data_IF_990850894601
#
_entry.id   IF_990850894601
#
_cell.length_a   1.000
_cell.length_b   1.000
_cell.length_c   1.000
_cell.angle_alpha   90.00
_cell.angle_beta   90.00
_cell.angle_gamma   90.00
#
_symmetry.space_group_name_H-M   'P 1'
#
loop_
_entity.id
_entity.type
_entity.pdbx_description
1 polymer ?
#
# COMPACT_ATOMS: atom_id res chain seq x y z
N UNK A 1 13.61 8.57 -0.80
CA UNK A 1 13.47 8.97 0.46
C UNK A 1 12.02 8.71 0.51
N UNK A 2 11.34 8.79 1.69
CA UNK A 2 9.70 8.80 1.82
C UNK A 2 9.25 8.65 3.20
N UNK A 3 8.73 9.58 3.56
CA UNK A 3 7.92 9.64 5.06
C UNK A 3 6.39 9.41 5.21
N UNK A 4 5.65 8.86 5.87
CA UNK A 4 4.34 8.80 6.13
C UNK A 4 3.87 8.40 7.50
N UNK A 5 2.57 9.06 7.40
CA UNK A 5 1.53 9.27 8.77
C UNK A 5 0.64 8.33 8.53
N UNK A 6 0.00 7.11 9.18
CA UNK A 6 -0.84 6.50 8.93
C UNK A 6 -1.47 6.90 10.38
N UNK A 7 -3.41 6.56 9.99
CA UNK A 7 -4.01 6.64 11.18
C UNK A 7 -5.59 5.78 10.81
N UNK A 8 -5.72 4.74 12.18
CA UNK A 8 -7.55 4.67 11.78
C UNK A 8 -8.40 6.02 12.33
N UNK A 9 -9.08 6.15 10.92
CA UNK A 9 -9.89 7.07 11.49
C UNK A 9 -11.46 6.40 11.74
N UNK A 10 -11.88 5.36 11.48
CA UNK A 10 -12.91 4.73 12.32
C UNK A 10 -12.93 2.87 12.34
N UNK A 11 -13.18 2.46 13.16
CA UNK A 11 -13.15 1.34 13.64
C UNK A 11 -14.35 0.97 12.76
N UNK A 12 -14.08 -0.58 12.91
CA UNK A 12 -15.46 -1.70 11.88
C UNK A 12 -16.44 -1.90 13.15
N UNK A 13 -17.59 -1.77 12.38
CA UNK A 13 -19.06 -1.69 13.31
C UNK A 13 -20.02 -2.44 12.16
N UNK A 14 -20.85 -1.42 12.45
CA UNK A 14 -22.49 -1.73 11.28
C UNK A 14 -21.70 -1.21 10.08
N UNK A 15 -20.80 -0.45 10.13
CA UNK A 15 -19.76 0.52 8.56
C UNK A 15 -18.62 -0.56 8.72
N UNK A 16 -18.06 -0.04 7.23
CA UNK A 16 -16.56 -0.66 7.46
C UNK A 16 -15.78 -0.32 8.02
N UNK A 17 -14.60 -0.57 8.51
CA UNK A 17 -13.48 -0.27 8.91
C UNK A 17 -12.60 0.80 8.22
N UNK A 18 -12.05 2.27 9.11
CA UNK A 18 -11.50 2.71 7.86
C UNK A 18 -10.14 3.29 8.24
N UNK A 19 -8.99 3.53 7.64
CA UNK A 19 -7.79 3.73 7.83
C UNK A 19 -7.19 4.92 6.70
N UNK A 20 -6.67 6.11 6.88
CA UNK A 20 -6.00 6.79 6.27
C UNK A 20 -4.62 6.83 6.07
N UNK A 21 -4.11 7.38 5.33
CA UNK A 21 -2.81 8.15 4.90
C UNK A 21 -2.37 8.95 4.45
N UNK A 22 -0.83 9.61 4.54
CA UNK A 22 -0.24 10.81 4.10
C UNK A 22 0.73 10.50 4.02
N UNK A 23 1.82 11.09 2.91
CA UNK A 23 2.99 10.63 2.92
C UNK A 23 3.49 11.67 2.02
N UNK A 24 5.12 11.95 1.94
CA UNK A 24 5.99 12.73 1.33
C UNK A 24 7.31 11.88 0.46
N UNK A 25 7.19 11.72 -0.83
CA UNK A 25 8.50 11.01 -1.34
C UNK A 25 9.48 12.10 -1.69
N UNK A 26 10.30 12.18 -0.74
CA UNK A 26 11.19 13.31 -0.94
C UNK A 26 12.68 13.09 -1.93
N UNK A 27 12.64 11.57 -1.97
CA UNK A 27 13.94 11.19 -3.17
C UNK A 27 13.51 10.15 -3.68
N UNK A 28 13.66 10.50 -5.69
CA UNK A 28 13.31 9.56 -6.66
C UNK A 28 14.20 9.50 -7.16
N UNK A 29 14.90 8.21 -7.28
CA UNK A 29 16.07 8.25 -8.47
C UNK A 29 15.31 7.76 -10.01
N UNK A 30 15.48 8.84 -10.67
CA UNK A 30 14.50 9.21 -12.23
C UNK A 30 15.63 9.06 -13.33
N UNK A 31 16.68 7.74 -13.49
CA UNK A 31 17.26 7.43 -14.30
C UNK A 31 16.38 6.91 -15.94
N UNK A 32 16.62 7.59 -16.38
CA UNK A 32 16.24 7.11 -17.94
C UNK A 32 17.27 6.25 -18.58
N UNK A 33 17.23 5.36 -18.75
CA UNK A 33 18.08 4.16 -19.60
C UNK A 33 19.31 4.81 -20.19
N UNK A 34 20.19 4.86 -19.52
CA UNK A 34 21.67 5.91 -20.26
C UNK A 34 21.72 7.02 -20.08
N UNK A 35 21.18 8.08 -18.76
CA UNK A 35 21.60 9.14 -18.09
C UNK A 35 21.92 9.02 -17.31
N UNK A 36 22.26 10.33 -16.56
CA UNK A 36 22.70 10.74 -14.60
C UNK A 36 22.06 10.95 -14.02
N UNK A 37 22.06 10.51 -12.56
CA UNK A 37 21.47 10.44 -11.85
C UNK A 37 20.66 11.24 -11.58
N UNK A 38 19.36 12.07 -11.74
CA UNK A 38 18.25 12.87 -11.66
C UNK A 38 17.54 13.20 -10.31
N UNK A 39 17.55 13.71 -9.82
CA UNK A 39 17.04 13.45 -8.35
C UNK A 39 16.12 14.66 -8.81
N UNK A 40 14.83 13.96 -8.52
CA UNK A 40 13.62 14.72 -8.81
C UNK A 40 13.02 15.71 -7.36
N UNK A 41 12.03 16.64 -7.72
CA UNK A 41 10.99 17.27 -6.59
C UNK A 41 10.27 15.62 -6.03
N UNK A 42 10.37 15.86 -4.95
CA UNK A 42 9.26 14.93 -4.14
C UNK A 42 7.73 14.47 -4.34
N UNK A 43 7.13 13.64 -4.59
CA UNK A 43 5.64 13.62 -4.78
C UNK A 43 5.09 13.93 -3.15
N UNK A 44 3.86 14.35 -3.18
CA UNK A 44 2.93 14.01 -2.54
C UNK A 44 1.63 12.98 -2.30
N UNK A 45 2.05 12.05 -1.65
CA UNK A 45 0.78 11.13 -1.69
C UNK A 45 -0.11 11.02 -0.38
N UNK A 46 -1.38 10.58 -0.73
CA UNK A 46 -2.17 10.26 0.20
C UNK A 46 -3.22 9.19 0.13
N UNK A 47 -3.93 8.31 0.63
CA UNK A 47 -5.12 7.52 0.15
C UNK A 47 -5.71 7.40 1.66
N UNK A 48 -7.14 6.25 1.36
CA UNK A 48 -8.04 6.17 2.00
C UNK A 48 -7.89 4.70 1.91
N UNK A 49 -8.59 3.57 3.03
CA UNK A 49 -8.79 2.02 2.67
C UNK A 49 -10.22 2.11 3.74
N UNK A 50 -11.00 1.14 2.81
CA UNK A 50 -12.28 0.97 3.75
C UNK A 50 -11.89 -0.69 3.64
N UNK A 51 -12.32 -1.46 5.01
CA UNK A 51 -12.09 -2.58 5.32
C UNK A 51 -13.03 -3.57 6.10
N UNK A 52 -14.11 -4.71 5.46
CA UNK A 52 -14.53 -5.52 6.15
C UNK A 52 -14.82 -6.84 6.51
N UNK A 53 -15.22 -7.47 7.47
CA UNK A 53 -14.83 -8.93 7.88
C UNK A 53 -15.91 -9.56 8.03
N UNK A 54 -15.96 -10.34 7.33
CA UNK A 54 -17.12 -11.42 6.69
C UNK A 54 -16.14 -12.98 7.46
N UNK A 55 -16.11 -12.98 8.76
CA UNK A 55 -15.48 -14.60 9.11
C UNK A 55 -15.42 -15.65 8.19
N UNK A 56 -14.83 -16.26 7.36
CA UNK A 56 -12.90 -15.89 7.61
C UNK A 56 -12.37 -15.01 6.34
N UNK A 57 -13.56 -14.62 5.69
CA UNK A 57 -12.65 -13.57 4.96
C UNK A 57 -13.30 -11.62 5.01
N UNK A 58 -11.68 -10.94 5.11
CA UNK A 58 -11.72 -9.82 5.16
C UNK A 58 -11.52 -9.38 3.37
N UNK A 59 -12.60 -8.30 3.32
CA UNK A 59 -12.52 -7.25 1.83
C UNK A 59 -12.21 -6.00 2.85
N UNK A 60 -10.79 -5.23 1.37
CA UNK A 60 -10.54 -4.39 1.89
C UNK A 60 -10.89 -3.40 -0.15
N UNK A 61 -11.00 -2.44 0.26
CA UNK A 61 -10.63 -1.23 -0.92
C UNK A 61 -9.93 -0.37 -0.56
N UNK A 62 -8.33 -0.24 -1.19
CA UNK A 62 -8.35 0.97 -1.44
C UNK A 62 -8.71 2.09 -2.09
N UNK A 63 -8.36 3.26 -2.22
CA UNK A 63 -7.71 4.43 -2.66
C UNK A 63 -6.90 5.69 -2.39
N UNK A 64 -5.69 5.52 -3.59
CA UNK A 64 -4.62 6.83 -3.42
C UNK A 64 -4.39 7.29 -5.18
N UNK A 65 -4.31 8.49 -3.89
CA UNK A 65 -3.89 9.93 -5.27
C UNK A 65 -2.58 10.42 -4.79
N UNK A 66 -1.33 10.38 -5.66
CA UNK A 66 0.16 10.55 -5.81
C UNK A 66 -0.10 12.17 -6.65
N UNK A 67 0.09 12.94 -6.08
CA UNK A 67 0.43 14.24 -7.01
C UNK A 67 2.01 14.48 -6.94
N UNK A 68 2.42 15.27 -8.23
CA UNK A 68 3.88 15.12 -8.10
C UNK A 68 4.26 16.76 -8.67
N UNK A 69 4.42 17.38 -7.89
CA UNK A 69 5.23 19.11 -8.06
C UNK A 69 6.19 19.21 -10.05
N UNK A 70 5.25 20.12 -10.53
CA UNK A 70 5.73 20.93 -11.65
C UNK A 70 7.65 20.85 -11.24
N UNK A 71 8.41 20.50 -12.14
CA UNK A 71 9.74 20.80 -12.24
C UNK A 71 10.37 21.30 -13.20
N UNK A 72 11.28 22.32 -12.98
CA UNK A 72 12.17 22.82 -14.19
C UNK A 72 13.52 22.10 -14.54
N UNK A 73 13.03 21.30 -15.72
CA UNK A 73 14.55 20.59 -15.87
C UNK A 73 15.29 21.68 -17.02
N UNK A 74 16.75 21.83 -16.84
CA UNK A 74 17.69 22.13 -17.58
C UNK A 74 17.47 22.00 -18.87
N UNK A 75 17.93 22.85 -20.21
CA UNK A 75 17.60 23.02 -21.24
C UNK A 75 15.71 22.52 -21.41
N UNK A 76 14.82 21.80 -20.92
CA UNK A 76 13.56 21.32 -21.45
C UNK A 76 12.65 22.19 -20.91
N UNK A 77 12.56 23.51 -20.04
CA UNK A 77 11.74 23.96 -19.69
C UNK A 77 10.57 23.37 -18.56
N UNK A 78 9.65 23.61 -17.90
CA UNK A 78 8.91 23.39 -17.06
C UNK A 78 8.20 21.94 -17.56
N UNK A 79 8.34 20.92 -16.95
CA UNK A 79 7.89 19.26 -17.17
C UNK A 79 6.72 19.51 -15.84
N UNK A 80 5.55 18.98 -16.01
CA UNK A 80 4.85 19.11 -15.39
C UNK A 80 4.39 17.30 -15.70
N UNK A 81 4.35 16.46 -14.47
CA UNK A 81 4.03 14.85 -14.59
C UNK A 81 2.79 14.64 -14.17
N UNK A 82 2.21 13.73 -15.19
CA UNK A 82 1.05 13.47 -14.67
C UNK A 82 0.37 13.10 -13.43
N UNK A 83 -0.41 13.61 -12.81
CA UNK A 83 -0.93 12.89 -11.25
C UNK A 83 -1.20 11.02 -11.29
N UNK A 84 -1.10 10.63 -10.49
CA UNK A 84 -1.25 9.41 -10.29
C UNK A 84 -2.92 9.48 -9.08
N UNK A 85 -3.81 8.30 -10.23
CA UNK A 85 -5.01 7.60 -8.62
C UNK A 85 -5.03 6.39 -9.10
N UNK A 86 -4.95 5.58 -7.44
CA UNK A 86 -4.98 4.37 -7.72
C UNK A 86 -6.11 3.50 -7.23
N UNK A 87 -6.64 2.17 -7.81
CA UNK A 87 -7.67 1.70 -6.71
C UNK A 87 -7.14 0.21 -6.24
N UNK A 88 -7.45 -0.21 -5.13
CA UNK A 88 -6.34 -1.24 -4.85
C UNK A 88 -7.80 -2.46 -4.22
N UNK A 89 -8.47 -3.03 -5.42
CA UNK A 89 -9.32 -4.29 -4.00
C UNK A 89 -8.60 -5.24 -3.38
N UNK A 90 -9.12 -5.92 -2.56
CA UNK A 90 -8.19 -7.25 -1.96
C UNK A 90 -9.16 -7.57 -1.15
N UNK A 91 -8.67 -8.76 -1.11
CA UNK A 91 -9.40 -10.37 -0.38
C UNK A 91 -8.75 -10.63 0.66
N UNK A 92 -8.94 -10.86 1.71
CA UNK A 92 -7.70 -12.00 2.43
C UNK A 92 -8.98 -12.82 3.44
N UNK A 93 -8.05 -14.31 2.71
CA UNK A 93 -8.82 -15.44 3.71
C UNK A 93 -8.26 -15.62 4.97
N UNK A 94 -9.22 -16.05 5.98
CA UNK A 94 -7.69 -16.67 6.95
C UNK A 94 -8.23 -18.22 7.06
N UNK A 95 -7.12 -19.14 6.50
CA UNK A 95 -7.29 -20.61 6.10
C UNK A 95 -7.55 -20.88 7.84
N UNK A 96 -6.32 -20.58 8.94
CA UNK A 96 -6.50 -21.12 10.33
C UNK A 96 -5.81 -19.91 10.76
N UNK A 97 -5.61 -20.22 12.54
CA UNK A 97 -4.83 -19.18 12.80
C UNK A 97 -3.04 -18.74 12.83
N UNK A 98 -2.64 -19.46 11.65
CA UNK A 98 -1.29 -19.02 11.48
C UNK A 98 -1.50 -18.38 10.24
N UNK A 99 -2.18 -19.27 9.04
CA UNK A 99 -2.44 -19.00 7.37
C UNK A 99 -3.56 -17.78 7.07
N UNK A 100 -2.78 -17.51 6.51
CA UNK A 100 -3.97 -16.21 5.50
C UNK A 100 -3.47 -16.13 4.51
N UNK A 101 -4.08 -16.23 3.33
CA UNK A 101 -4.10 -16.70 2.10
C UNK A 101 -4.73 -14.71 1.49
N UNK A 102 -3.73 -14.25 0.36
CA UNK A 102 -4.36 -12.61 -0.30
C UNK A 102 -4.77 -13.01 -1.87
N UNK A 103 -5.39 -12.16 -2.29
CA UNK A 103 -6.06 -11.90 -3.70
C UNK A 103 -5.47 -10.51 -3.48
N UNK A 104 -4.79 -9.98 -4.51
CA UNK A 104 -5.11 -8.02 -4.54
C UNK A 104 -4.79 -7.73 -6.07
N UNK A 105 -5.89 -6.69 -6.35
CA UNK A 105 -5.58 -6.43 -7.75
C UNK A 105 -5.53 -4.80 -7.39
N UNK A 106 -4.44 -3.88 -8.42
CA UNK A 106 -4.34 -2.48 -8.00
C UNK A 106 -4.16 -2.59 -9.47
N UNK A 107 -5.55 -0.81 -9.74
CA UNK A 107 -5.53 -0.15 -11.00
C UNK A 107 -5.34 1.26 -10.67
N UNK A 108 -3.76 1.71 -11.46
CA UNK A 108 -3.17 2.91 -11.33
C UNK A 108 -4.10 3.52 -12.68
N UNK A 109 -4.14 4.88 -12.81
CA UNK A 109 -4.21 6.00 -13.74
C UNK A 109 -3.16 6.73 -13.19
N UNK A 110 -2.10 6.83 -14.23
CA UNK A 110 -0.97 7.75 -14.45
C UNK A 110 -2.20 9.13 -15.37
N UNK A 111 -1.90 10.43 -15.38
CA UNK A 111 -2.70 11.50 -16.56
C UNK A 111 -1.07 11.70 -17.02
N UNK A 112 -1.40 12.33 -18.33
CA UNK A 112 -0.62 13.01 -19.46
C UNK A 112 0.60 13.72 -18.67
N UNK A 113 1.80 13.48 -18.95
CA UNK A 113 3.17 14.68 -19.07
C UNK A 113 2.95 15.98 -19.60
N UNK A 114 3.10 16.95 -19.33
CA UNK A 114 3.20 18.32 -19.76
C UNK A 114 4.56 19.11 -20.05
N UNK A 115 5.13 18.87 -21.38
CA UNK A 115 6.69 19.80 -21.01
C UNK A 115 6.38 21.23 -21.59
N UNK A 116 6.60 22.24 -20.87
CA UNK A 116 6.54 23.83 -21.63
C UNK A 116 5.39 23.84 -22.43
N UNK A 117 4.32 23.80 -22.05
CA UNK A 117 2.93 23.65 -22.60
C UNK A 117 2.71 22.84 -23.82
N UNK A 118 3.41 22.05 -24.16
CA UNK A 118 3.12 21.04 -24.97
C UNK A 118 2.52 19.78 -24.05
N UNK A 119 1.29 19.77 -24.09
CA UNK A 119 0.23 18.92 -23.72
C UNK A 119 0.45 17.41 -24.52
N UNK A 120 0.32 16.07 -23.74
CA UNK A 120 0.49 15.44 -24.00
C UNK A 120 1.87 14.72 -23.90
N UNK A 121 2.59 15.03 -24.09
CA UNK A 121 4.56 14.38 -24.20
C UNK A 121 4.13 13.04 -23.38
N UNK A 122 3.69 12.26 -23.03
CA UNK A 122 3.29 11.15 -22.66
C UNK A 122 1.97 11.16 -22.69
N UNK A 123 1.58 9.92 -23.24
CA UNK A 123 -0.11 9.31 -22.97
C UNK A 123 -0.35 9.46 -21.51
N UNK A 124 -1.85 9.43 -21.43
CA UNK A 124 -2.12 8.44 -20.12
C UNK A 124 -2.03 7.35 -20.09
N UNK A 125 -1.42 6.69 -19.21
CA UNK A 125 -1.30 5.69 -18.52
C UNK A 125 -2.17 4.74 -17.60
N UNK A 126 -2.58 3.65 -18.08
CA UNK A 126 -3.34 2.76 -17.32
C UNK A 126 -2.17 1.16 -16.52
N UNK A 127 -2.45 1.11 -15.14
CA UNK A 127 -1.28 -0.11 -15.15
C UNK A 127 -2.88 -0.76 -14.26
N UNK A 128 -3.04 -1.98 -14.60
CA UNK A 128 -3.51 -2.94 -13.76
C UNK A 128 -2.25 -4.19 -13.51
N UNK A 129 -2.70 -4.71 -12.52
CA UNK A 129 -2.04 -5.77 -11.69
C UNK A 129 -2.87 -6.65 -10.64
N UNK A 130 -2.45 -8.05 -10.85
CA UNK A 130 -2.93 -8.42 -9.87
C UNK A 130 -2.08 -9.61 -9.15
N UNK A 131 -2.71 -9.52 -7.78
CA UNK A 131 -1.71 -10.76 -6.91
C UNK A 131 -2.15 -11.69 -6.14
N UNK A 132 -1.52 -12.57 -5.87
CA UNK A 132 -1.85 -13.29 -4.58
C UNK A 132 -0.18 -13.41 -3.69
N UNK A 133 -1.11 -13.48 -2.10
CA UNK A 133 -0.12 -13.70 -1.26
C UNK A 133 -0.29 -14.83 -0.06
N UNK A 134 1.02 -14.95 0.69
CA UNK A 134 0.42 -16.06 1.58
C UNK A 134 1.00 -15.53 3.15
N UNK A 135 0.52 -15.14 4.09
CA UNK A 135 0.86 -14.82 5.26
C UNK A 135 0.77 -16.05 7.03
N UNK A 136 2.34 -16.06 6.79
CA UNK A 136 2.95 -16.91 8.04
C UNK A 136 2.89 -16.23 9.25
N UNK A 137 1.46 -16.48 10.17
CA UNK A 137 1.74 -15.84 11.38
C UNK A 137 2.57 -16.69 13.06
N UNK A 138 4.19 -16.19 12.88
CA UNK A 138 4.79 -16.83 13.91
C UNK A 138 4.33 -16.93 15.40
N UNK A 139 4.24 -17.47 16.53
CA UNK A 139 4.29 -17.20 17.53
C UNK A 139 3.86 -15.46 17.83
N UNK A 140 2.69 -15.17 17.62
CA UNK A 140 1.72 -13.70 18.14
C UNK A 140 2.53 -12.33 17.82
N UNK A 141 3.96 -12.11 17.66
CA UNK A 141 4.81 -11.45 17.33
C UNK A 141 5.62 -11.59 16.18
N UNK A 142 5.65 -12.53 15.28
CA UNK A 142 6.41 -12.47 13.92
C UNK A 142 4.98 -12.94 12.80
N UNK A 143 5.22 -11.85 12.05
CA UNK A 143 4.47 -12.18 10.03
C UNK A 143 5.57 -12.27 9.71
N UNK A 144 5.32 -13.26 8.69
CA UNK A 144 6.18 -13.75 7.38
C UNK A 144 5.05 -13.70 6.21
N UNK A 145 5.36 -13.11 5.45
CA UNK A 145 4.42 -12.88 4.03
C UNK A 145 5.17 -12.63 2.95
N UNK A 146 4.69 -13.60 2.21
CA UNK A 146 5.40 -13.58 0.84
C UNK A 146 4.33 -13.69 -0.42
N UNK A 147 4.33 -12.86 -1.54
CA UNK A 147 3.59 -12.27 -2.27
C UNK A 147 4.03 -12.38 -3.75
N UNK A 148 3.07 -12.68 -4.69
CA UNK A 148 3.83 -12.42 -6.04
C UNK A 148 2.86 -11.57 -7.10
N UNK A 149 3.25 -11.13 -7.80
CA UNK A 149 1.94 -10.35 -8.65
C UNK A 149 2.51 -10.05 -10.32
N UNK A 150 2.00 -9.87 -10.91
CA UNK A 150 1.68 -9.75 -12.19
C UNK A 150 0.99 -8.71 -12.90
N UNK A 151 1.87 -7.71 -13.99
CA UNK A 151 0.83 -6.94 -14.63
C UNK A 151 -0.32 -7.25 -15.91
N UNK A 152 -1.44 -7.41 -15.38
CA UNK A 152 -2.26 -7.13 -16.45
C UNK A 152 -2.28 -6.27 -17.63
N UNK A 153 -2.29 -5.40 -17.36
CA UNK A 153 -1.48 -4.79 -18.93
C UNK A 153 -0.31 -4.09 -18.73
N UNK A 154 0.09 -3.12 -19.21
CA UNK A 154 1.15 -2.63 -19.79
C UNK A 154 2.93 -3.24 -19.92
N UNK A 155 2.92 -3.81 -20.34
CA UNK A 155 3.87 -4.80 -21.65
C UNK A 155 4.18 -5.98 -20.70
N UNK A 156 3.71 -6.98 -19.62
CA UNK A 156 3.76 -7.77 -19.24
C UNK A 156 4.98 -7.56 -18.00
N UNK A 157 5.06 -8.65 -16.39
CA UNK A 157 6.09 -8.57 -15.85
C UNK A 157 5.81 -9.30 -14.77
N UNK A 158 6.29 -9.79 -13.91
CA UNK A 158 5.96 -10.45 -12.62
C UNK A 158 7.20 -9.80 -11.59
N UNK A 159 6.41 -9.67 -10.43
CA UNK A 159 7.05 -9.37 -8.93
C UNK A 159 7.30 -10.38 -8.00
N UNK A 160 7.89 -10.81 -7.26
CA UNK A 160 7.84 -11.57 -6.29
C UNK A 160 8.64 -10.66 -4.82
N UNK A 161 8.15 -11.06 -3.93
CA UNK A 161 8.82 -9.82 -2.36
C UNK A 161 7.75 -11.26 -1.70
N UNK A 162 9.02 -11.18 -0.60
CA UNK A 162 8.66 -11.33 1.17
C UNK A 162 9.11 -10.22 1.70
N UNK A 163 8.63 -10.61 2.94
CA UNK A 163 8.79 -9.40 4.29
C UNK A 163 8.75 -10.24 5.81
N UNK A 164 9.32 -10.11 6.51
CA UNK A 164 9.08 -10.43 7.96
C UNK A 164 8.67 -9.03 8.46
N UNK A 165 8.28 -8.82 9.68
CA UNK A 165 7.14 -8.29 10.56
C UNK A 165 7.38 -8.43 11.92
N UNK A 166 7.98 -7.84 12.37
CA UNK A 166 8.35 -8.42 14.13
C UNK A 166 7.48 -7.43 14.78
N UNK A 167 7.20 -7.98 15.95
CA UNK A 167 6.94 -6.69 16.97
C UNK A 167 7.42 -6.98 18.08
N UNK A 168 8.01 -6.24 18.80
CA UNK A 168 8.89 -5.92 19.99
C UNK A 168 8.01 -6.47 21.35
N UNK A 169 8.70 -6.65 22.30
CA UNK A 169 7.95 -7.33 23.35
C UNK A 169 7.20 -5.61 24.15
N UNK A 170 5.70 -5.54 24.64
CA UNK A 170 5.81 -4.37 24.99
C UNK A 170 5.49 -4.72 26.49
N UNK A 171 6.39 -4.99 27.03
CA UNK A 171 6.94 -4.70 28.80
C UNK A 171 7.78 -3.60 29.03
N UNK A 172 7.74 -2.28 27.97
CA UNK A 172 8.63 -1.48 28.79
C UNK A 172 7.71 0.27 28.03
N UNK A 173 7.07 -0.03 27.71
CA UNK A 173 6.45 1.78 27.54
C UNK A 173 4.59 2.09 27.53
N UNK A 174 4.65 2.11 28.85
CA UNK A 174 3.40 2.93 29.56
C UNK A 174 2.08 1.97 28.86
N UNK A 175 1.39 1.75 30.34
CA UNK A 175 0.36 1.06 30.80
C UNK A 175 -0.67 2.41 29.83
N UNK A 176 -1.56 1.88 29.45
CA UNK A 176 -3.12 2.45 28.86
C UNK A 176 -3.81 0.87 28.61
N UNK A 177 -3.92 0.62 30.33
CA UNK A 177 -5.14 -0.59 30.57
C UNK A 177 -6.59 0.26 29.86
N UNK A 178 -6.98 -0.22 29.08
CA UNK A 178 -8.44 -0.34 28.68
C UNK A 178 -8.38 -2.35 28.12
N UNK A 179 -8.06 -2.91 28.92
CA UNK A 179 -8.44 -4.35 28.91
C UNK A 179 -9.41 -4.79 29.02
N UNK A 180 -10.86 -4.42 28.04
CA UNK A 180 -12.09 -5.34 27.77
C UNK A 180 -11.66 -6.87 27.72
N UNK A 181 -12.44 -7.39 29.28
CA UNK A 181 -12.65 -8.47 29.14
C UNK A 181 -13.47 -9.31 27.99
N UNK A 182 -12.45 -9.69 27.01
CA UNK A 182 -12.61 -10.38 26.06
C UNK A 182 -13.56 -12.02 26.74
N UNK A 183 -14.90 -11.81 26.13
CA UNK A 183 -16.12 -12.92 26.52
C UNK A 183 -15.53 -14.24 25.43
N UNK A 184 -15.76 -15.20 25.74
CA UNK A 184 -15.43 -16.39 25.19
C UNK A 184 -16.33 -16.38 23.73
N UNK A 185 -17.16 -15.89 23.32
CA UNK A 185 -18.03 -15.43 22.16
C UNK A 185 -16.89 -14.60 21.23
N UNK A 186 -16.04 -14.34 21.18
CA UNK A 186 -15.28 -13.28 19.93
C UNK A 186 -15.12 -14.54 18.50
N UNK A 187 -15.52 -13.70 17.70
CA UNK A 187 -15.00 -14.07 15.92
C UNK A 187 -13.62 -14.64 15.92
N UNK A 188 -13.11 -14.90 14.76
CA UNK A 188 -11.93 -15.65 14.72
C UNK A 188 -11.32 -14.00 14.24
N UNK A 189 -12.44 -13.00 13.53
CA UNK A 189 -11.46 -11.76 13.67
C UNK A 189 -11.02 -11.28 14.84
N UNK A 190 -11.89 -11.31 15.98
CA UNK A 190 -12.02 -10.08 17.06
C UNK A 190 -10.13 -10.66 17.89
N UNK A 191 -10.22 -11.81 17.95
CA UNK A 191 -9.06 -13.09 18.33
C UNK A 191 -7.88 -12.54 17.81
N UNK A 192 -7.33 -11.99 16.58
CA UNK A 192 -6.30 -12.25 15.58
C UNK A 192 -6.35 -10.55 14.48
N UNK A 193 -7.17 -9.51 15.11
CA UNK A 193 -7.20 -8.29 14.60
C UNK A 193 -5.70 -7.50 14.73
N UNK A 194 -5.12 -8.09 15.65
CA UNK A 194 -3.61 -7.26 16.35
C UNK A 194 -3.07 -7.64 14.53
N UNK A 195 -2.75 -8.98 14.51
CA UNK A 195 -2.36 -10.03 13.77
C UNK A 195 -2.61 -9.23 11.99
N UNK A 196 -3.57 -9.09 11.91
CA UNK A 196 -4.32 -8.83 9.83
C UNK A 196 -3.97 -7.56 10.19
N UNK A 197 -4.16 -6.50 10.90
CA UNK A 197 -3.50 -5.55 10.83
C UNK A 197 -1.81 -5.32 10.09
N UNK A 198 -1.27 -6.19 11.45
CA UNK A 198 0.37 -6.71 10.77
C UNK A 198 0.38 -6.85 9.58
N UNK A 199 -0.46 -7.60 8.56
CA UNK A 199 -0.42 -8.29 7.14
C UNK A 199 -0.96 -6.32 6.30
N UNK A 200 -1.95 -6.16 6.93
CA UNK A 200 -2.67 -5.28 6.02
C UNK A 200 -1.32 -3.65 5.94
N UNK A 201 -1.09 -3.31 6.90
CA UNK A 201 0.13 -2.33 7.10
C UNK A 201 0.94 -2.96 6.13
N UNK A 202 1.57 -4.10 5.87
CA UNK A 202 2.48 -4.79 5.05
C UNK A 202 2.06 -5.03 3.71
N UNK A 203 0.84 -5.07 3.36
CA UNK A 203 0.37 -4.75 2.31
C UNK A 203 0.65 -3.30 1.22
N UNK A 204 0.11 -2.27 2.03
CA UNK A 204 0.44 -1.19 1.87
C UNK A 204 1.67 -1.17 2.00
N UNK A 205 3.01 -1.20 2.61
CA UNK A 205 4.02 -1.17 2.29
C UNK A 205 4.87 -1.95 1.18
N UNK A 206 4.23 -3.05 0.91
CA UNK A 206 4.60 -3.42 -0.12
C UNK A 206 3.90 -2.89 -1.71
N UNK A 207 2.89 -2.28 -1.43
CA UNK A 207 2.58 -1.15 -2.94
C UNK A 207 3.05 -0.44 -2.54
N UNK A 208 3.90 0.27 -1.96
CA UNK A 208 5.05 1.32 -1.96
C UNK A 208 5.90 0.76 -2.60
N UNK A 209 7.03 0.05 -2.29
CA UNK A 209 8.06 -0.95 -2.83
C UNK A 209 7.81 -0.83 -4.33
N UNK A 210 6.67 -1.31 -5.04
CA UNK A 210 6.38 -1.33 -6.46
C UNK A 210 5.85 -0.11 -6.93
N UNK A 211 5.13 0.64 -6.20
CA UNK A 211 5.10 2.27 -6.71
C UNK A 211 7.09 3.15 -7.07
N UNK A 212 7.60 3.14 -6.26
CA UNK A 212 9.33 2.98 -6.49
C UNK A 212 10.07 2.29 -6.92
N UNK A 213 9.45 1.16 -7.77
CA UNK A 213 10.61 0.76 -8.46
C UNK A 213 10.02 0.89 -10.41
N UNK A 214 9.49 2.65 -10.11
CA UNK A 214 9.23 2.64 -11.81
C UNK A 214 9.77 4.54 -11.84
#
# INVERSE_FOLDING_TARGET
LSAQISRSLSPENETPGMFGWLGIDLLENRSVEGEDFRRGRGAFNAGLSLYRTYDPIVLRVGFGYAHTPPEHIRDAGRFDRGDTISVSPSVLFAVNNIVSISATSDIQVTFSDTLDRQDNYNQRRTVVSAGLGVSLSLRDRTTIYISGSTFASAGGGASFGAFVRHRPRRDDLLADDSESTESEGGTWWSRHRAKVWGIVSGLIAAERVRAARR
#
